data_IF_359119777751
#
_entry.id   IF_359119777751
#
_cell.length_a   1.000
_cell.length_b   1.000
_cell.length_c   1.000
_cell.angle_alpha   90.00
_cell.angle_beta   90.00
_cell.angle_gamma   90.00
#
_symmetry.space_group_name_H-M   'P 1'
#
loop_
_entity.id
_entity.type
_entity.pdbx_description
1 polymer ?
#
# COMPACT_ATOMS: atom_id res chain seq x y z
N UNK A 1 -12.29 -6.18 1.35
CA UNK A 1 -11.32 -7.37 0.39
C UNK A 1 -11.31 -8.52 1.39
N UNK A 2 -11.09 -8.12 2.66
CA UNK A 2 -10.48 -9.15 3.62
C UNK A 2 -11.41 -9.81 3.70
N UNK A 3 -12.99 -9.44 4.44
CA UNK A 3 -13.72 -10.71 4.10
C UNK A 3 -14.45 -11.15 3.18
N UNK A 4 -14.65 -10.80 1.51
CA UNK A 4 -15.11 -11.12 0.62
C UNK A 4 -14.34 -12.16 0.19
N UNK A 5 -12.91 -12.28 0.51
CA UNK A 5 -11.96 -13.47 -0.18
C UNK A 5 -10.90 -13.26 0.95
N UNK A 6 -11.43 -14.17 1.80
CA UNK A 6 -10.64 -14.48 3.34
C UNK A 6 -9.29 -15.54 2.56
N UNK A 7 -9.76 -16.69 1.46
CA UNK A 7 -9.04 -17.53 0.80
C UNK A 7 -7.44 -16.85 0.45
N UNK A 8 -7.66 -15.60 -0.11
CA UNK A 8 -6.47 -15.11 -0.81
C UNK A 8 -5.69 -14.03 0.41
N UNK A 9 -6.25 -13.92 1.39
CA UNK A 9 -5.94 -13.15 2.25
C UNK A 9 -5.31 -14.07 2.96
N UNK A 10 -5.49 -15.33 3.21
CA UNK A 10 -4.42 -16.14 4.06
C UNK A 10 -3.15 -16.65 3.31
N UNK A 11 -3.93 -16.81 1.85
CA UNK A 11 -2.16 -17.25 0.87
C UNK A 11 -1.40 -16.02 0.77
N UNK A 12 -1.73 -14.78 1.64
CA UNK A 12 -0.87 -14.05 0.91
C UNK A 12 -0.12 -14.22 2.68
N UNK A 13 -0.40 -14.32 3.66
CA UNK A 13 -0.04 -14.58 5.10
C UNK A 13 0.94 -15.92 4.52
N UNK A 14 0.68 -16.98 4.43
CA UNK A 14 1.17 -18.06 4.20
C UNK A 14 2.21 -18.06 3.32
N UNK A 15 2.32 -17.08 2.20
CA UNK A 15 3.55 -16.90 1.69
C UNK A 15 4.57 -16.11 2.05
N UNK A 16 4.22 -15.45 3.60
CA UNK A 16 5.14 -15.02 4.21
C UNK A 16 5.51 -13.19 4.04
N UNK A 17 4.37 -13.14 3.37
CA UNK A 17 3.99 -11.45 3.16
C UNK A 17 3.73 -10.86 4.19
N UNK A 18 3.86 -9.35 4.23
CA UNK A 18 3.20 -9.01 5.48
C UNK A 18 2.04 -8.08 5.27
N UNK A 19 1.43 -7.92 5.80
CA UNK A 19 0.25 -6.91 5.86
C UNK A 19 -0.21 -5.78 6.59
N UNK A 20 -0.83 -4.95 6.34
CA UNK A 20 -1.13 -3.76 7.03
C UNK A 20 -2.70 -3.18 6.98
N UNK A 21 -2.78 -2.20 8.33
CA UNK A 21 -4.01 -1.69 8.26
C UNK A 21 -4.31 -0.51 7.04
N UNK A 22 -5.00 -0.43 6.59
CA UNK A 22 -5.35 0.48 5.53
C UNK A 22 -7.10 1.22 5.73
N UNK A 23 -7.40 1.45 6.80
CA UNK A 23 -8.54 1.54 6.97
C UNK A 23 -10.05 0.71 6.79
N UNK A 24 -11.03 0.49 6.95
CA UNK A 24 -11.71 -0.05 6.61
C UNK A 24 -12.88 0.24 5.61
N UNK A 25 -13.02 1.57 5.37
CA UNK A 25 -13.96 2.52 4.29
C UNK A 25 -13.04 3.27 3.39
N UNK A 26 -11.45 3.38 3.54
CA UNK A 26 -10.87 3.82 2.30
C UNK A 26 -10.77 5.43 2.38
N UNK A 27 -11.88 5.88 3.25
CA UNK A 27 -11.80 7.16 3.24
C UNK A 27 -10.65 7.93 3.93
N UNK A 28 -10.31 9.18 3.09
CA UNK A 28 -9.89 10.41 3.23
C UNK A 28 -9.55 11.06 4.75
N UNK A 29 -9.03 10.97 5.78
CA UNK A 29 -8.82 11.34 6.88
C UNK A 29 -9.26 12.51 7.09
N UNK A 30 -8.71 13.71 6.17
CA UNK A 30 -9.31 14.58 6.53
C UNK A 30 -10.80 15.46 6.23
N UNK A 31 -11.26 14.79 5.91
CA UNK A 31 -13.03 14.76 5.52
C UNK A 31 -13.53 13.96 6.99
N UNK A 32 -13.13 13.55 8.03
CA UNK A 32 -13.26 12.59 9.21
C UNK A 32 -13.05 13.41 10.39
N UNK A 33 -13.82 13.88 11.91
CA UNK A 33 -13.60 13.61 13.16
C UNK A 33 -12.12 12.42 13.56
N UNK A 34 -11.72 13.04 14.33
CA UNK A 34 -10.62 12.33 15.02
C UNK A 34 -10.82 10.68 15.07
N UNK A 35 -11.78 10.68 15.71
CA UNK A 35 -12.46 9.78 16.60
C UNK A 35 -13.32 8.53 15.68
N UNK A 36 -14.35 8.97 14.64
CA UNK A 36 -14.85 7.97 13.49
C UNK A 36 -13.29 7.76 12.44
N UNK A 37 -12.03 8.90 12.51
CA UNK A 37 -11.41 7.79 11.44
C UNK A 37 -10.45 7.19 12.53
N UNK A 38 -10.60 7.25 14.01
CA UNK A 38 -10.04 5.48 14.65
C UNK A 38 -11.08 4.55 14.75
N UNK A 39 -12.43 4.85 14.98
CA UNK A 39 -13.25 3.77 14.91
C UNK A 39 -13.03 3.01 13.29
N UNK A 40 -12.79 3.94 12.32
CA UNK A 40 -12.53 3.06 10.94
C UNK A 40 -11.78 2.25 10.66
N UNK A 41 -10.31 2.69 11.33
CA UNK A 41 -9.11 2.04 11.50
C UNK A 41 -9.25 1.22 12.40
N UNK A 42 -10.09 0.94 13.62
CA UNK A 42 -10.11 -0.13 14.48
C UNK A 42 -11.38 -1.25 14.19
N UNK A 43 -12.25 -1.22 13.07
CA UNK A 43 -12.72 -2.11 12.10
C UNK A 43 -11.94 -2.71 11.15
N UNK A 44 -11.11 -2.11 10.77
CA UNK A 44 -9.89 -2.94 10.15
C UNK A 44 -8.61 -3.59 10.56
N UNK A 45 -8.40 -3.04 12.18
CA UNK A 45 -7.81 -4.04 13.13
C UNK A 45 -8.26 -4.71 13.05
N UNK A 46 -9.38 -5.13 13.74
CA UNK A 46 -10.15 -6.78 13.79
C UNK A 46 -9.69 -7.90 12.78
N UNK A 47 -9.86 -7.39 11.76
CA UNK A 47 -9.78 -8.69 10.94
C UNK A 47 -7.96 -8.62 10.42
N UNK A 48 -7.24 -7.20 10.41
CA UNK A 48 -5.78 -7.18 10.06
C UNK A 48 -5.15 -6.89 11.22
N UNK A 49 -4.68 -7.82 11.74
CA UNK A 49 -3.34 -8.24 12.93
C UNK A 49 -2.29 -7.61 12.51
N UNK A 50 -2.15 -6.51 12.83
CA UNK A 50 -0.87 -5.35 12.13
C UNK A 50 -0.76 -4.93 12.83
N UNK A 51 0.99 -4.39 13.14
CA UNK A 51 1.38 -2.75 14.03
C UNK A 51 1.53 -2.08 12.49
N UNK A 52 1.71 -2.47 11.41
CA UNK A 52 2.06 -1.16 10.06
C UNK A 52 0.34 -1.03 9.60
N UNK A 53 0.48 0.49 9.76
CA UNK A 53 -0.31 1.44 8.98
C UNK A 53 0.10 2.07 7.75
N UNK A 54 -1.00 2.57 6.85
CA UNK A 54 -1.28 3.77 6.00
C UNK A 54 -2.47 4.28 5.76
N UNK A 55 -2.10 5.78 5.78
CA UNK A 55 -3.59 6.27 5.62
C UNK A 55 -3.87 6.25 4.24
N UNK A 56 -5.15 6.25 4.02
CA UNK A 56 -5.87 5.88 2.23
C UNK A 56 -5.35 8.02 1.97
N UNK A 57 -4.70 7.72 0.32
CA UNK A 57 -4.21 8.41 -0.01
C UNK A 57 -3.23 9.23 -0.14
N UNK A 58 -2.80 9.23 1.29
CA UNK A 58 -1.76 9.76 1.79
C UNK A 58 -2.31 11.03 3.34
N UNK A 59 -4.02 10.99 2.87
CA UNK A 59 -4.64 11.95 3.67
C UNK A 59 -4.99 11.77 4.96
N UNK A 60 -4.18 12.03 5.60
CA UNK A 60 -4.24 12.40 7.32
C UNK A 60 -4.44 13.46 7.89
N UNK A 61 -4.71 13.65 9.10
CA UNK A 61 -5.07 15.15 10.01
C UNK A 61 -3.83 14.89 10.75
N UNK A 62 -3.23 15.87 11.41
CA UNK A 62 -1.74 15.75 12.61
C UNK A 62 -2.79 15.34 14.08
N UNK A 63 -3.60 15.47 14.36
CA UNK A 63 -4.29 14.90 14.91
C UNK A 63 -4.65 13.31 15.66
N UNK A 64 -4.91 12.68 14.20
CA UNK A 64 -5.10 11.06 13.41
C UNK A 64 -3.88 10.75 13.53
N UNK A 65 -2.75 11.44 13.35
CA UNK A 65 -1.79 10.92 12.59
C UNK A 65 -1.17 10.51 14.41
N UNK A 66 -1.13 11.61 15.12
CA UNK A 66 -0.92 11.62 16.33
C UNK A 66 -1.37 10.16 17.26
N UNK A 67 -2.81 10.10 17.17
CA UNK A 67 -3.28 8.82 17.61
C UNK A 67 -3.28 7.61 17.24
N UNK A 68 -2.95 7.48 15.50
CA UNK A 68 -2.29 6.16 15.13
C UNK A 68 -1.08 5.33 15.95
N UNK A 69 0.00 6.90 15.59
CA UNK A 69 1.47 6.38 15.72
C UNK A 69 1.74 6.28 16.85
N UNK A 70 0.27 5.62 18.28
CA UNK A 70 0.63 5.43 19.87
C UNK A 70 0.37 3.36 19.39
N UNK A 71 -0.06 3.34 18.50
CA UNK A 71 -0.31 2.14 18.14
C UNK A 71 0.29 1.32 16.82
N UNK A 72 0.44 2.30 15.77
CA UNK A 72 1.09 1.62 14.57
C UNK A 72 2.23 1.95 14.15
N UNK A 73 2.62 1.37 13.35
CA UNK A 73 3.88 2.53 12.40
C UNK A 73 3.41 2.84 10.92
N UNK A 74 3.69 3.83 10.96
CA UNK A 74 3.08 4.39 9.63
C UNK A 74 3.72 4.35 8.44
N UNK A 75 3.41 3.80 7.71
CA UNK A 75 4.53 3.17 6.32
C UNK A 75 4.26 4.15 5.48
N UNK A 76 4.68 5.12 4.63
CA UNK A 76 4.60 5.54 3.16
C UNK A 76 5.39 5.01 2.08
N UNK A 77 5.10 5.83 0.89
CA UNK A 77 5.88 5.11 -0.03
C UNK A 77 7.15 6.22 -0.76
N UNK A 78 7.96 6.29 -1.09
CA UNK A 78 8.84 7.33 -1.89
C UNK A 78 8.72 6.80 -3.47
N UNK A 79 7.99 5.71 -4.11
CA UNK A 79 7.85 5.31 -5.54
C UNK A 79 6.13 5.43 -5.70
N UNK A 80 5.48 6.63 -6.20
CA UNK A 80 4.32 5.91 -6.69
C UNK A 80 3.82 5.74 -8.21
N UNK A 81 3.63 4.90 -8.22
CA UNK A 81 3.20 4.24 -9.79
C UNK A 81 2.39 4.44 -10.42
N UNK A 82 1.36 5.22 -9.87
CA UNK A 82 0.29 5.91 -10.53
C UNK A 82 -0.45 5.14 -11.31
N UNK A 83 -0.04 3.60 -11.43
CA UNK A 83 -0.66 2.40 -12.17
C UNK A 83 -2.60 2.72 -12.20
N UNK A 84 -3.09 3.20 -11.47
CA UNK A 84 -4.35 3.81 -11.23
C UNK A 84 -5.08 4.51 -12.29
N UNK A 85 -4.30 5.23 -12.61
CA UNK A 85 -3.86 6.18 -13.63
C UNK A 85 -4.71 5.73 -14.57
N UNK A 86 -5.87 5.66 -15.29
CA UNK A 86 -6.41 5.05 -16.69
C UNK A 86 -6.15 5.90 -17.92
N UNK A 87 -5.43 6.98 -17.80
CA UNK A 87 -4.70 7.60 -18.80
C UNK A 87 -3.42 7.57 -19.53
N UNK A 88 -2.67 7.12 -18.24
CA UNK A 88 -1.09 6.52 -18.14
C UNK A 88 -1.23 5.57 -19.14
N UNK A 89 0.11 5.20 -19.63
CA UNK A 89 -0.15 4.13 -20.73
C UNK A 89 0.95 2.86 -20.11
N UNK A 90 0.62 1.71 -19.32
CA UNK A 90 1.44 0.61 -19.22
C UNK A 90 3.48 1.21 -19.20
N UNK A 91 3.52 1.38 -20.73
CA UNK A 91 5.02 1.88 -20.80
C UNK A 91 5.10 3.05 -20.13
N UNK A 92 4.63 4.19 -19.94
CA UNK A 92 4.58 5.56 -19.47
C UNK A 92 4.76 5.35 -17.56
N UNK A 93 3.67 4.20 -17.36
CA UNK A 93 3.56 4.13 -15.99
C UNK A 93 4.76 3.25 -15.14
N UNK A 94 5.22 2.25 -16.15
CA UNK A 94 6.50 1.64 -15.73
C UNK A 94 7.95 2.35 -15.48
N UNK A 95 8.33 3.06 -17.07
CA UNK A 95 9.16 4.23 -17.09
C UNK A 95 9.16 5.40 -15.97
N UNK A 96 7.96 5.66 -15.41
CA UNK A 96 7.68 6.79 -14.04
C UNK A 96 8.53 6.32 -12.84
N UNK A 97 8.08 4.87 -12.59
CA UNK A 97 8.12 3.86 -11.76
C UNK A 97 9.47 3.68 -11.37
N UNK A 98 10.16 3.33 -12.14
CA UNK A 98 11.47 2.34 -12.30
C UNK A 98 12.39 3.95 -12.48
N UNK A 99 12.46 4.93 -13.03
CA UNK A 99 12.80 6.18 -12.58
C UNK A 99 14.02 6.84 -11.46
N UNK A 100 15.25 6.36 -11.42
CA UNK A 100 15.28 6.63 -9.82
C UNK A 100 15.47 5.46 -8.67
N UNK A 101 14.71 4.39 -9.69
CA UNK A 101 14.55 3.17 -7.95
C UNK A 101 16.41 2.68 -7.54
N UNK A 102 16.23 2.50 -6.71
CA UNK A 102 17.27 2.59 -5.25
C UNK A 102 17.05 1.52 -4.50
N UNK A 103 18.10 1.13 -3.40
CA UNK A 103 17.87 -0.01 -2.20
C UNK A 103 17.00 1.42 -1.47
N UNK A 104 16.01 0.40 -0.67
CA UNK A 104 15.39 1.76 0.50
C UNK A 104 13.96 1.96 0.31
N UNK A 105 13.57 1.87 -1.50
CA UNK A 105 12.57 2.22 -2.24
C UNK A 105 11.43 1.46 -1.59
N UNK A 106 10.14 2.30 -1.53
CA UNK A 106 8.97 1.64 -1.03
C UNK A 106 7.62 2.06 -2.07
N UNK A 107 7.73 1.05 -3.24
CA UNK A 107 7.15 1.32 -3.97
C UNK A 107 6.06 0.89 -3.96
N UNK A 108 4.28 2.18 -4.10
CA UNK A 108 3.19 1.71 -4.27
C UNK A 108 2.43 1.37 -5.40
N UNK A 109 1.65 -0.08 -5.59
CA UNK A 109 1.06 -0.25 -6.60
C UNK A 109 -0.21 -0.96 -6.10
N UNK A 110 -1.31 -1.38 -7.01
CA UNK A 110 -2.59 -0.95 -6.81
C UNK A 110 -3.05 -2.18 -7.22
N UNK A 111 -3.94 -3.08 -6.54
CA UNK A 111 -4.50 -4.43 -7.18
C UNK A 111 -6.41 -4.17 -7.23
N UNK A 112 -6.02 -3.23 -7.52
CA UNK A 112 -8.03 -2.85 -8.15
C UNK A 112 -8.08 -2.81 -9.85
N UNK A 113 -9.27 -3.41 -9.96
CA UNK A 113 -9.50 -3.79 -11.49
C UNK A 113 -9.15 -2.25 -12.16
N UNK A 114 -9.32 -1.21 -11.74
CA UNK A 114 -8.66 0.15 -11.78
C UNK A 114 -7.75 0.16 -12.60
N UNK A 115 -6.76 -0.45 -11.60
CA UNK A 115 -5.08 -0.66 -11.99
C UNK A 115 -4.55 -1.58 -12.91
N UNK A 116 -5.28 -2.82 -12.78
CA UNK A 116 -4.88 -4.50 -12.97
C UNK A 116 -3.82 -3.99 -14.83
N UNK A 117 -4.55 -2.76 -16.04
CA UNK A 117 -3.84 -3.20 -17.01
C UNK A 117 -2.36 -2.74 -16.79
N UNK A 118 -2.09 -1.65 -15.60
CA UNK A 118 -0.77 -1.40 -15.48
C UNK A 118 -0.03 -1.91 -14.61
N UNK A 119 -0.55 -2.07 -13.32
CA UNK A 119 -0.29 -3.33 -12.47
C UNK A 119 0.66 -4.50 -13.11
N UNK A 120 -0.36 -5.29 -13.86
CA UNK A 120 -0.22 -6.25 -14.76
C UNK A 120 1.33 -6.29 -15.52
N UNK A 121 1.50 -5.00 -16.26
CA UNK A 121 2.25 -5.05 -16.90
C UNK A 121 3.59 -4.74 -16.12
N UNK A 122 3.28 -3.65 -15.50
CA UNK A 122 4.48 -2.83 -14.74
C UNK A 122 5.12 -4.00 -13.32
N UNK A 123 4.39 -4.49 -12.74
CA UNK A 123 4.85 -5.55 -11.71
C UNK A 123 6.02 -6.24 -11.88
N UNK A 124 5.86 -7.40 -13.15
CA UNK A 124 6.93 -8.17 -13.67
C UNK A 124 8.15 -7.28 -14.34
N UNK A 125 7.94 -5.90 -14.86
CA UNK A 125 8.95 -5.61 -15.61
C UNK A 125 10.31 -4.71 -14.53
N UNK A 126 9.49 -3.83 -13.57
CA UNK A 126 9.93 -4.05 -11.92
C UNK A 126 10.32 -4.88 -11.19
N UNK A 127 10.47 -5.93 -11.11
CA UNK A 127 10.66 -7.15 -10.79
C UNK A 127 12.52 -7.35 -11.62
N UNK A 128 12.06 -7.30 -12.61
CA UNK A 128 13.42 -7.58 -13.51
C UNK A 128 14.49 -6.21 -13.34
N UNK A 129 13.84 -5.46 -13.39
CA UNK A 129 14.62 -4.06 -13.32
C UNK A 129 15.48 -3.94 -11.54
N UNK A 130 14.61 -4.28 -10.96
CA UNK A 130 15.15 -4.67 -9.48
C UNK A 130 16.24 -5.37 -9.42
N UNK A 131 16.18 -6.53 -9.80
CA UNK A 131 16.63 -7.70 -10.23
C UNK A 131 18.48 -7.25 -10.68
N UNK A 132 18.58 -6.39 -11.77
CA UNK A 132 19.25 -6.20 -12.87
C UNK A 132 20.05 -5.19 -12.33
N UNK A 133 19.52 -4.16 -11.13
CA UNK A 133 20.18 -3.63 -10.49
C UNK A 133 20.81 -4.08 -9.13
N UNK A 134 20.67 -4.88 -9.18
CA UNK A 134 21.57 -5.90 -7.58
C UNK A 134 20.47 -5.73 -6.25
N UNK A 135 19.55 -5.34 -6.70
CA UNK A 135 18.36 -4.35 -5.92
C UNK A 135 17.88 -6.10 -5.19
N UNK A 136 16.87 -6.53 -3.78
CA UNK A 136 16.70 -7.38 -3.45
C UNK A 136 14.95 -6.64 -3.00
N UNK A 137 13.72 -7.61 -2.72
CA UNK A 137 12.56 -7.38 -2.35
C UNK A 137 13.08 -7.98 -0.73
N UNK A 138 12.03 -7.05 0.07
CA UNK A 138 12.62 -7.20 1.23
C UNK A 138 10.94 -7.18 1.77
N UNK A 139 10.69 -7.67 3.18
CA UNK A 139 9.55 -7.93 4.06
C UNK A 139 10.48 -6.20 4.84
N UNK A 140 9.04 -5.53 5.06
CA UNK A 140 9.32 -4.56 6.10
C UNK A 140 9.99 -5.22 7.59
N UNK A 141 10.72 -4.88 7.95
CA UNK A 141 11.07 -5.49 9.46
C UNK A 141 10.85 -4.40 10.35
N UNK A 142 10.08 -4.49 11.67
CA UNK A 142 9.71 -3.59 12.23
C UNK A 142 11.04 -3.08 14.00
#
# INVERSE_FOLDING_TARGET
NVELYPDLYQMILDRGHKVGNHTYSHQKGWRMSVERYIEDVDLAADMVHSELFRPPYARITRPQLRAISQRFRVVMWSVLSRDYNRHLSPKACLRGTIKGLRGGDIISLHDSAKSFRNTSYVLPALLRTAREKGLECKILEL
#
